data_IF_375960885992
#
_entry.id   IF_375960885992
#
_cell.length_a   1.000
_cell.length_b   1.000
_cell.length_c   1.000
_cell.angle_alpha   90.00
_cell.angle_beta   90.00
_cell.angle_gamma   90.00
#
_symmetry.space_group_name_H-M   'P 1'
#
loop_
_entity.id
_entity.type
_entity.pdbx_description
1 polymer ?
#
# COMPACT_ATOMS: atom_id res chain seq x y z
N UNK A 1 -19.40 5.37 2.94
CA UNK A 1 -19.50 4.95 1.37
C UNK A 1 -17.99 4.49 1.44
N UNK A 2 -17.98 3.99 0.37
CA UNK A 2 -16.59 3.51 -0.29
C UNK A 2 -16.10 4.54 -1.19
N UNK A 3 -15.45 5.47 -1.21
CA UNK A 3 -15.21 6.21 -3.13
C UNK A 3 -13.54 5.93 -3.41
N UNK A 4 -13.53 5.98 -4.51
CA UNK A 4 -12.20 5.60 -5.39
C UNK A 4 -12.50 7.64 -6.03
N UNK A 5 -10.99 8.19 -5.30
CA UNK A 5 -10.63 9.53 -6.58
C UNK A 5 -9.77 9.36 -7.38
N UNK A 6 -9.58 9.40 -8.95
CA UNK A 6 -9.03 9.43 -10.15
C UNK A 6 -7.99 10.56 -10.02
N UNK A 7 -7.99 11.63 -8.59
CA UNK A 7 -7.53 12.83 -9.12
C UNK A 7 -6.72 13.00 -7.87
N UNK A 8 -5.50 12.51 -7.57
CA UNK A 8 -4.27 13.40 -6.56
C UNK A 8 -2.94 12.99 -7.49
N UNK A 9 -2.11 13.75 -7.41
CA UNK A 9 -0.27 13.40 -8.08
C UNK A 9 0.57 12.60 -7.11
N UNK A 10 -0.22 12.17 -5.80
CA UNK A 10 0.65 11.53 -5.35
C UNK A 10 0.22 10.29 -5.07
N UNK A 11 1.49 9.33 -5.12
CA UNK A 11 1.19 7.89 -4.89
C UNK A 11 0.04 7.11 -4.38
N UNK A 12 -0.73 7.77 -3.52
CA UNK A 12 -1.96 7.18 -3.35
C UNK A 12 -3.52 7.53 -4.10
N UNK A 13 -3.22 8.25 -5.37
CA UNK A 13 -4.17 8.05 -5.70
C UNK A 13 -4.93 7.15 -6.48
N UNK A 14 -6.21 6.90 -6.81
CA UNK A 14 -7.24 5.60 -6.70
C UNK A 14 -6.28 4.70 -5.77
N UNK A 15 -6.24 5.32 -4.70
CA UNK A 15 -6.70 4.22 -3.01
C UNK A 15 -8.26 4.24 -2.66
N UNK A 16 -8.56 3.12 -3.02
CA UNK A 16 -9.98 3.64 -2.10
C UNK A 16 -9.84 3.54 -0.79
N UNK A 17 -11.26 4.16 -0.40
CA UNK A 17 -11.30 4.91 1.33
C UNK A 17 -12.77 4.83 1.64
N UNK A 18 -12.77 5.04 2.88
CA UNK A 18 -14.29 4.63 3.54
C UNK A 18 -14.01 6.93 4.11
N UNK A 19 -15.02 7.24 3.58
CA UNK A 19 -15.87 8.58 3.94
C UNK A 19 -17.07 8.35 4.42
N UNK A 20 -17.03 8.84 5.15
CA UNK A 20 -18.66 9.55 6.25
C UNK A 20 -19.71 10.21 5.14
N UNK A 21 -20.86 10.02 5.00
CA UNK A 21 -21.68 10.67 4.14
C UNK A 21 -21.79 11.69 4.72
N UNK A 22 -22.06 11.75 6.00
CA UNK A 22 -22.86 13.34 6.30
C UNK A 22 -21.94 14.20 6.78
N UNK A 23 -20.93 14.02 7.52
CA UNK A 23 -19.72 14.71 7.93
C UNK A 23 -18.82 14.91 6.56
N UNK A 24 -19.07 14.17 5.33
CA UNK A 24 -17.62 14.25 4.34
C UNK A 24 -16.20 13.97 4.62
N UNK A 25 -16.32 13.60 6.00
CA UNK A 25 -14.70 13.47 6.60
C UNK A 25 -14.27 12.15 5.72
N UNK A 26 -12.52 11.88 5.80
CA UNK A 26 -12.14 10.64 5.50
C UNK A 26 -12.09 10.08 6.63
N UNK A 27 -11.97 8.57 6.77
CA UNK A 27 -12.03 7.78 7.98
C UNK A 27 -10.56 6.99 7.85
N UNK A 28 -10.43 6.02 6.39
CA UNK A 28 -9.77 5.02 6.36
C UNK A 28 -9.58 4.48 5.43
N UNK A 29 -8.00 4.15 4.78
CA UNK A 29 -8.08 3.56 3.24
C UNK A 29 -9.07 1.99 3.05
N UNK A 30 -9.29 1.27 2.48
CA UNK A 30 -9.87 0.39 2.62
C UNK A 30 -9.43 -0.76 2.16
N UNK A 31 -8.08 -1.09 1.95
CA UNK A 31 -7.28 -1.94 1.16
C UNK A 31 -6.16 -1.98 2.27
N UNK A 32 -5.80 -3.14 2.60
CA UNK A 32 -4.56 -3.76 3.61
C UNK A 32 -3.32 -3.28 3.21
N UNK A 33 -3.14 -1.83 2.32
CA UNK A 33 -1.67 -1.32 1.59
C UNK A 33 -1.54 -0.45 2.76
N UNK A 34 -0.06 -0.49 3.28
CA UNK A 34 0.58 0.22 4.06
C UNK A 34 0.58 -0.54 5.35
N UNK A 35 1.02 0.35 6.89
CA UNK A 35 1.28 -0.21 7.70
C UNK A 35 0.16 -1.23 8.34
N UNK A 36 1.05 -2.33 8.18
CA UNK A 36 -0.12 -4.05 9.21
C UNK A 36 0.71 -4.35 10.33
N UNK A 37 0.80 -4.22 11.13
CA UNK A 37 1.45 -5.08 12.46
C UNK A 37 1.86 -6.54 12.54
N UNK A 38 0.73 -7.11 11.69
CA UNK A 38 0.71 -8.97 11.44
C UNK A 38 1.94 -8.56 10.05
N UNK A 39 2.66 -7.32 9.41
CA UNK A 39 3.98 -7.49 8.52
C UNK A 39 5.09 -8.09 9.47
N UNK A 40 5.91 -8.89 8.40
CA UNK A 40 7.45 -9.15 8.98
C UNK A 40 7.98 -7.68 9.77
N UNK A 41 8.64 -8.21 10.42
CA UNK A 41 9.39 -7.10 11.07
C UNK A 41 11.03 -6.53 10.49
N UNK A 42 11.20 -5.41 10.30
CA UNK A 42 12.35 -5.22 9.42
C UNK A 42 13.71 -4.84 10.05
N UNK A 43 14.66 -4.76 10.45
CA UNK A 43 16.12 -4.63 10.91
C UNK A 43 15.77 -3.97 11.67
N UNK A 44 14.73 -2.71 12.10
CA UNK A 44 14.88 -1.61 13.09
C UNK A 44 13.70 -1.96 14.17
N UNK A 45 13.10 -3.68 14.09
CA UNK A 45 12.27 -4.22 15.43
C UNK A 45 11.03 -3.99 14.94
N UNK A 46 10.71 -3.20 13.65
CA UNK A 46 9.51 -2.98 13.45
C UNK A 46 8.87 -3.35 12.14
N UNK A 47 7.09 -3.54 12.30
CA UNK A 47 6.56 -4.01 10.99
C UNK A 47 6.67 -3.12 9.91
N UNK A 48 6.93 -3.81 9.07
CA UNK A 48 6.86 -3.50 7.07
C UNK A 48 5.63 -2.66 6.73
N UNK A 49 6.54 -1.96 6.34
CA UNK A 49 5.48 -1.39 5.38
C UNK A 49 5.10 -1.68 3.83
N UNK A 50 3.57 -2.13 3.31
CA UNK A 50 3.33 -2.58 2.18
C UNK A 50 3.23 -1.08 0.82
N UNK A 51 4.02 -1.50 -0.13
CA UNK A 51 3.37 -0.05 -1.00
C UNK A 51 3.82 -0.64 -2.44
N UNK A 52 3.10 0.26 -2.96
CA UNK A 52 3.32 -0.40 -4.52
C UNK A 52 4.17 0.41 -5.44
N UNK A 53 5.04 -0.84 -5.86
CA UNK A 53 6.60 -0.23 -7.02
C UNK A 53 6.19 0.46 -8.15
N UNK A 54 7.12 1.74 -8.11
CA UNK A 54 7.21 2.66 -9.11
C UNK A 54 7.14 1.83 -10.66
N UNK A 55 6.93 2.83 -11.72
CA UNK A 55 6.73 1.85 -13.05
C UNK A 55 7.55 1.81 -13.70
N UNK A 56 9.25 2.04 -13.54
CA UNK A 56 10.13 1.92 -13.97
C UNK A 56 10.76 0.51 -13.59
N UNK A 57 10.16 -0.30 -12.85
CA UNK A 57 10.63 -1.37 -12.18
C UNK A 57 10.06 -2.82 -12.82
N UNK A 58 10.81 -3.61 -12.55
CA UNK A 58 10.65 -5.04 -13.04
C UNK A 58 9.11 -5.61 -13.03
N UNK A 59 8.90 -5.83 -12.11
CA UNK A 59 7.05 -5.76 -11.95
C UNK A 59 6.51 -3.84 -11.54
N UNK A 60 5.99 -3.39 -12.97
CA UNK A 60 5.12 -1.96 -12.54
C UNK A 60 4.06 -2.42 -11.71
N UNK A 61 3.89 -1.22 -10.60
CA UNK A 61 3.49 -1.63 -9.56
C UNK A 61 2.81 -2.51 -8.81
N UNK A 62 3.93 -3.49 -8.71
CA UNK A 62 4.30 -4.38 -7.84
C UNK A 62 3.86 -4.14 -6.33
N UNK A 63 3.60 -4.92 -5.38
CA UNK A 63 3.27 -4.62 -3.83
C UNK A 63 4.33 -5.27 -3.36
N UNK A 64 5.40 -4.20 -2.15
CA UNK A 64 6.66 -5.37 -1.60
C UNK A 64 6.28 -3.92 -0.25
N UNK A 65 6.87 -4.65 0.64
CA UNK A 65 7.44 -4.87 2.01
C UNK A 65 8.77 -3.51 1.69
N UNK A 66 8.59 -2.96 2.39
CA UNK A 66 9.84 -1.64 2.82
C UNK A 66 9.72 -1.52 4.71
N UNK A 67 11.04 -0.82 4.97
CA UNK A 67 11.16 -0.16 6.03
C UNK A 67 9.51 0.65 6.87
N UNK A 68 8.73 0.50 7.50
CA UNK A 68 8.19 1.39 7.44
C UNK A 68 8.30 2.91 8.21
N UNK A 69 10.12 3.05 8.51
CA UNK A 69 10.65 3.96 9.52
C UNK A 69 11.51 4.86 8.88
N UNK A 70 11.79 3.74 7.06
CA UNK A 70 12.68 4.23 6.02
C UNK A 70 14.02 3.93 6.26
N UNK A 71 14.69 3.47 7.75
CA UNK A 71 15.69 3.40 8.53
C UNK A 71 16.22 2.47 7.70
N UNK A 72 15.81 1.45 6.83
CA UNK A 72 17.09 0.36 7.21
C UNK A 72 16.40 -0.03 5.19
N UNK A 73 17.16 -0.86 4.45
CA UNK A 73 17.09 -1.30 3.09
C UNK A 73 16.48 -2.59 3.14
N UNK A 74 15.34 -2.72 3.54
CA UNK A 74 14.26 -3.69 3.80
C UNK A 74 13.35 -3.66 2.31
N UNK A 75 13.50 -4.69 1.45
CA UNK A 75 12.35 -4.59 0.19
C UNK A 75 12.24 -6.45 0.11
N UNK A 76 11.22 -6.82 0.15
CA UNK A 76 10.59 -8.11 0.19
C UNK A 76 9.27 -7.80 -0.87
N UNK A 77 8.94 -8.68 -2.10
CA UNK A 77 8.14 -8.78 -3.12
C UNK A 77 6.90 -8.96 -2.35
N UNK A 78 5.58 -8.80 -2.37
CA UNK A 78 4.54 -9.44 -1.48
C UNK A 78 4.20 -10.20 -2.88
N UNK A 79 4.49 -11.58 -2.49
CA UNK A 79 3.54 -12.67 -3.38
C UNK A 79 2.86 -13.43 -3.28
N UNK A 80 1.74 -13.67 -3.66
CA UNK A 80 0.81 -14.68 -3.83
C UNK A 80 0.92 -15.56 -5.25
N UNK A 81 0.66 -16.97 -4.68
CA UNK A 81 0.91 -17.63 -5.85
C UNK A 81 2.32 -17.97 -6.11
N UNK A 82 3.16 -17.48 -6.09
CA UNK A 82 4.44 -17.54 -6.36
C UNK A 82 4.89 -16.98 -7.24
N UNK A 83 3.67 -15.78 -7.36
CA UNK A 83 3.56 -13.96 -8.39
C UNK A 83 3.91 -12.78 -7.30
N UNK A 84 4.61 -11.66 -7.70
CA UNK A 84 4.08 -10.77 -7.54
C UNK A 84 2.96 -9.84 -7.11
N UNK A 85 2.43 -9.61 -6.38
CA UNK A 85 0.64 -9.08 -6.70
C UNK A 85 0.99 -7.64 -6.68
N UNK A 86 0.14 -7.66 -7.64
CA UNK A 86 0.07 -5.95 -8.24
C UNK A 86 -1.13 -5.48 -7.86
N UNK A 87 -1.50 -4.17 -7.50
CA UNK A 87 -2.35 -3.27 -7.20
C UNK A 87 -3.11 -3.57 -8.67
N UNK A 88 -4.53 -4.06 -8.62
CA UNK A 88 -5.78 -3.96 -9.69
C UNK A 88 -6.14 -2.78 -9.14
N UNK A 89 -6.94 -2.01 -10.04
CA UNK A 89 -7.60 -0.80 -10.30
C UNK A 89 -9.04 -0.92 -9.19
N UNK A 90 -9.31 -2.34 -8.78
CA UNK A 90 -10.45 -2.74 -8.34
C UNK A 90 -9.94 -3.06 -7.11
N UNK A 91 -8.76 -3.13 -6.15
CA UNK A 91 -8.23 -3.49 -4.86
C UNK A 91 -8.46 -2.45 -3.72
#
# INVERSE_FOLDING_TARGET
RHVILAGNRNRNAVRPFYKCTDCTKFLSFWDSRGYDPSHPLCRCGVPSRMQPAGSGRRVPRGLHLVCSLSACDLYAPFTGGGEQVRTTEDD
#
